data_IF_670412808160
#
_entry.id   IF_670412808160
#
_cell.length_a   1.000
_cell.length_b   1.000
_cell.length_c   1.000
_cell.angle_alpha   90.00
_cell.angle_beta   90.00
_cell.angle_gamma   90.00
#
_symmetry.space_group_name_H-M   'P 1'
#
loop_
_entity.id
_entity.type
_entity.pdbx_description
1 polymer ?
#
# COMPACT_ATOMS: atom_id res chain seq x y z
N UNK A 1 58.34 -16.55 9.44
CA UNK A 1 57.62 -15.82 9.80
C UNK A 1 56.54 -15.32 9.02
N UNK A 2 55.53 -15.44 8.84
CA UNK A 2 54.16 -15.32 8.05
C UNK A 2 53.25 -14.07 8.05
N UNK A 3 53.75 -13.38 6.80
CA UNK A 3 53.29 -12.32 6.78
C UNK A 3 51.83 -12.35 7.09
N UNK A 4 50.55 -12.04 7.96
CA UNK A 4 49.33 -12.06 7.62
C UNK A 4 48.69 -11.03 6.91
N UNK A 5 48.15 -11.39 6.21
CA UNK A 5 47.29 -11.06 4.53
C UNK A 5 46.34 -9.93 5.78
N UNK A 6 46.00 -8.43 6.30
CA UNK A 6 44.95 -8.44 6.99
C UNK A 6 44.00 -7.94 5.77
N UNK A 7 43.34 -9.08 6.05
CA UNK A 7 41.81 -8.44 5.19
C UNK A 7 41.15 -7.49 5.56
N UNK A 8 40.77 -6.56 4.87
CA UNK A 8 40.13 -5.34 4.38
C UNK A 8 38.76 -5.76 5.11
N UNK A 9 38.51 -4.56 6.37
CA UNK A 9 36.84 -4.73 7.09
C UNK A 9 36.04 -4.97 6.23
N UNK A 10 35.42 -5.91 6.39
CA UNK A 10 34.16 -5.97 5.90
C UNK A 10 33.19 -4.79 6.10
N UNK A 11 32.84 -4.03 4.87
CA UNK A 11 31.76 -2.64 5.22
C UNK A 11 30.50 -2.94 5.92
N UNK A 12 30.63 -2.40 7.29
CA UNK A 12 29.84 -2.93 8.17
C UNK A 12 28.46 -2.58 7.58
N UNK A 13 27.27 -2.95 7.66
CA UNK A 13 25.83 -2.43 7.15
C UNK A 13 25.69 -1.34 7.46
N UNK A 14 24.70 -0.69 6.81
CA UNK A 14 24.49 1.09 7.17
C UNK A 14 23.77 0.77 8.23
N UNK A 15 24.06 1.54 9.17
CA UNK A 15 23.05 1.58 10.50
C UNK A 15 21.51 2.89 9.85
N UNK A 16 20.75 2.08 9.40
CA UNK A 16 19.46 2.74 8.22
C UNK A 16 18.55 3.44 9.59
N UNK A 17 18.38 2.84 10.83
CA UNK A 17 17.87 3.81 11.31
C UNK A 17 18.69 5.31 12.45
N UNK A 18 19.83 5.33 12.40
CA UNK A 18 20.53 6.02 12.71
C UNK A 18 20.89 7.40 11.16
N UNK A 19 20.58 6.70 10.18
CA UNK A 19 20.55 7.55 9.15
C UNK A 19 19.40 8.26 8.46
N UNK A 20 18.34 7.22 9.19
CA UNK A 20 16.84 8.20 9.16
C UNK A 20 16.57 8.95 10.46
N UNK A 21 17.49 8.73 11.66
CA UNK A 21 17.48 9.95 12.54
C UNK A 21 17.97 11.07 11.97
N UNK A 22 19.10 10.88 11.55
CA UNK A 22 19.90 11.88 10.55
C UNK A 22 19.27 12.80 9.86
N UNK A 23 18.42 12.07 8.62
CA UNK A 23 17.35 12.37 8.05
C UNK A 23 16.26 13.37 8.62
N UNK A 24 15.92 13.32 9.60
CA UNK A 24 15.10 13.87 10.42
C UNK A 24 15.34 15.05 11.11
N UNK A 25 16.24 14.87 11.78
CA UNK A 25 17.30 16.42 11.76
C UNK A 25 17.70 17.27 11.04
N UNK A 26 18.44 16.70 9.54
CA UNK A 26 18.34 17.30 8.37
C UNK A 26 16.89 18.51 8.67
N UNK A 27 15.74 17.49 8.17
CA UNK A 27 14.63 18.21 8.32
C UNK A 27 14.23 19.11 8.78
N UNK A 28 14.17 18.80 10.31
CA UNK A 28 14.25 19.64 11.64
C UNK A 28 14.70 21.44 11.83
N UNK A 29 16.22 20.89 10.94
CA UNK A 29 17.01 22.10 10.64
C UNK A 29 16.59 23.21 9.56
N UNK A 30 15.10 22.48 8.74
CA UNK A 30 14.88 23.35 7.18
C UNK A 30 15.53 22.80 6.30
N UNK A 31 16.53 21.61 6.02
CA UNK A 31 17.55 20.93 4.97
C UNK A 31 16.72 20.13 4.05
N UNK A 32 15.40 20.65 3.98
CA UNK A 32 15.15 19.59 2.91
C UNK A 32 15.21 18.48 2.27
N UNK A 33 15.83 19.57 1.35
CA UNK A 33 16.51 18.77 0.13
C UNK A 33 17.89 17.99 0.43
N UNK A 34 18.39 17.68 1.66
CA UNK A 34 19.51 17.02 2.19
C UNK A 34 18.89 15.87 2.92
N UNK A 35 17.50 16.49 3.35
CA UNK A 35 16.85 15.22 4.25
C UNK A 35 16.50 14.35 3.18
N UNK A 36 15.68 14.87 1.91
CA UNK A 36 15.43 13.82 0.46
C UNK A 36 16.59 13.20 0.24
N UNK A 37 17.44 13.36 -0.35
CA UNK A 37 18.28 13.37 -0.50
C UNK A 37 18.86 11.42 0.17
N UNK A 38 18.70 12.06 1.53
CA UNK A 38 19.25 10.95 2.52
C UNK A 38 18.55 9.75 2.76
N UNK A 39 16.99 10.51 2.84
CA UNK A 39 15.77 9.46 2.71
C UNK A 39 15.92 8.45 1.86
N UNK A 40 16.08 9.13 0.03
CA UNK A 40 15.96 8.54 -0.90
C UNK A 40 17.36 7.43 -0.65
N UNK A 41 18.28 8.08 -0.37
CA UNK A 41 19.20 6.83 -0.26
C UNK A 41 18.86 5.35 0.83
N UNK A 42 18.17 5.75 1.78
CA UNK A 42 17.46 4.71 2.84
C UNK A 42 16.65 3.46 2.20
N UNK A 43 15.97 4.87 1.23
CA UNK A 43 14.47 4.10 0.15
C UNK A 43 15.21 2.73 -0.62
N UNK A 44 16.79 3.26 -1.41
CA UNK A 44 17.55 2.36 -2.13
C UNK A 44 17.86 1.25 -1.77
N UNK A 45 18.02 0.99 -0.47
CA UNK A 45 18.51 -0.09 0.47
C UNK A 45 17.56 -0.77 1.50
N UNK A 46 16.25 0.31 1.79
CA UNK A 46 14.97 -0.05 2.53
C UNK A 46 14.35 0.08 1.52
N UNK A 47 13.96 -0.59 0.70
CA UNK A 47 12.59 -0.01 -0.68
C UNK A 47 10.96 0.04 0.77
N UNK A 48 10.63 -0.86 1.53
CA UNK A 48 9.68 -0.63 2.71
C UNK A 48 9.47 0.28 3.56
N UNK A 49 10.79 0.93 3.62
CA UNK A 49 11.25 1.98 4.97
C UNK A 49 10.41 1.13 6.06
N UNK A 50 11.05 0.05 6.44
CA UNK A 50 10.77 -0.33 7.54
C UNK A 50 11.32 0.40 9.23
N UNK A 51 12.60 1.61 8.49
CA UNK A 51 13.09 1.98 9.41
C UNK A 51 12.65 3.27 9.65
N UNK A 52 11.49 3.83 8.81
CA UNK A 52 10.91 5.02 8.64
C UNK A 52 10.61 5.34 10.29
N UNK A 53 9.83 4.49 10.96
CA UNK A 53 9.25 4.52 12.52
C UNK A 53 10.74 5.72 12.99
N UNK A 54 11.66 5.21 13.16
CA UNK A 54 12.97 6.34 13.72
C UNK A 54 12.73 7.71 13.67
N UNK A 55 12.95 8.43 11.88
CA UNK A 55 12.55 9.06 11.02
C UNK A 55 11.44 10.41 11.49
N UNK A 56 10.21 9.38 12.24
CA UNK A 56 9.04 9.95 12.42
C UNK A 56 9.48 9.85 14.53
N UNK A 57 9.51 9.46 14.59
CA UNK A 57 10.10 9.33 16.16
C UNK A 57 10.74 10.69 16.99
N UNK A 58 11.89 10.99 15.72
CA UNK A 58 12.77 11.90 15.93
C UNK A 58 12.22 13.51 15.50
N UNK A 59 11.15 13.47 14.61
CA UNK A 59 10.63 14.42 14.39
C UNK A 59 9.44 15.12 15.20
N UNK A 60 8.93 14.22 16.11
CA UNK A 60 8.04 13.79 17.14
C UNK A 60 8.20 14.92 18.42
N UNK A 61 9.64 14.21 18.60
CA UNK A 61 10.56 14.27 19.63
C UNK A 61 11.02 15.90 19.47
N UNK A 62 11.74 16.40 17.91
CA UNK A 62 11.83 17.45 18.46
C UNK A 62 11.57 18.42 17.83
N UNK A 63 10.01 18.43 17.80
CA UNK A 63 9.01 19.54 17.25
C UNK A 63 7.72 19.08 18.12
N UNK A 64 6.69 19.92 18.41
CA UNK A 64 5.12 19.89 18.64
C UNK A 64 4.50 19.35 17.41
N UNK A 65 3.75 18.43 17.27
CA UNK A 65 3.03 17.65 15.88
C UNK A 65 2.52 18.57 15.04
N UNK A 66 1.89 19.84 15.54
CA UNK A 66 1.05 21.06 14.90
C UNK A 66 2.00 21.60 14.09
N UNK A 67 3.72 21.84 14.21
CA UNK A 67 4.42 22.22 13.39
C UNK A 67 5.04 21.28 12.64
N UNK A 68 4.67 19.93 12.56
CA UNK A 68 5.61 18.89 11.57
C UNK A 68 4.87 19.40 9.60
N UNK A 69 3.64 19.95 9.86
CA UNK A 69 2.90 19.90 8.12
C UNK A 69 4.03 20.77 7.05
N UNK A 70 4.40 21.62 8.00
CA UNK A 70 5.50 22.48 6.58
C UNK A 70 6.29 22.07 6.21
N UNK A 71 7.05 20.69 7.46
CA UNK A 71 8.42 20.58 7.64
C UNK A 71 8.39 19.36 6.22
N UNK A 72 7.22 18.42 6.21
CA UNK A 72 6.60 17.50 5.64
C UNK A 72 6.51 17.48 4.43
N UNK A 73 5.88 18.72 4.07
CA UNK A 73 5.24 19.26 3.00
C UNK A 73 6.72 19.59 1.96
N UNK A 74 7.94 20.59 2.75
CA UNK A 74 8.86 20.73 2.05
C UNK A 74 10.11 19.46 1.95
N UNK A 75 9.89 18.49 2.75
CA UNK A 75 10.08 17.26 2.17
C UNK A 75 9.68 16.55 1.20
N UNK A 76 8.36 16.55 1.14
CA UNK A 76 7.83 15.93 -0.48
C UNK A 76 8.06 16.61 -1.49
N UNK A 77 8.22 17.98 -1.31
CA UNK A 77 8.66 18.80 -2.44
C UNK A 77 9.81 18.86 -3.03
N UNK A 78 10.64 18.91 -1.70
CA UNK A 78 12.43 17.87 -1.94
C UNK A 78 12.58 16.90 -2.75
N UNK A 79 11.10 16.25 -3.47
CA UNK A 79 11.20 14.83 -3.99
C UNK A 79 11.03 13.46 -3.62
N UNK A 80 11.33 13.31 -1.97
CA UNK A 80 10.94 12.73 -1.18
C UNK A 80 9.33 12.12 -1.54
N UNK A 81 8.67 12.02 -2.63
CA UNK A 81 7.38 11.96 -2.57
C UNK A 81 6.75 10.50 -3.07
N UNK A 82 6.67 9.46 -1.84
CA UNK A 82 6.66 8.63 -1.81
C UNK A 82 5.18 8.34 -0.84
N UNK A 83 4.78 6.89 -0.89
CA UNK A 83 3.50 6.38 -0.19
C UNK A 83 3.63 6.72 1.61
N UNK A 84 5.05 6.48 2.31
CA UNK A 84 5.15 7.10 3.29
C UNK A 84 4.95 8.32 3.56
N UNK A 85 5.98 8.93 3.03
CA UNK A 85 5.76 10.30 3.13
C UNK A 85 4.37 11.05 2.91
N UNK A 86 3.31 10.32 2.24
CA UNK A 86 1.92 10.92 1.71
C UNK A 86 1.43 10.58 2.62
N UNK A 87 1.55 9.73 3.42
CA UNK A 87 1.05 9.44 4.51
C UNK A 87 0.91 9.76 5.75
N UNK A 88 2.52 10.23 6.18
CA UNK A 88 2.85 11.16 7.29
C UNK A 88 2.36 12.42 6.75
N UNK A 89 2.48 12.67 5.53
CA UNK A 89 2.19 14.14 5.11
C UNK A 89 0.42 14.48 5.54
N UNK A 90 -0.44 13.38 5.51
CA UNK A 90 -1.79 13.89 5.55
C UNK A 90 -1.80 13.35 7.10
N UNK A 91 -0.95 13.07 7.96
CA UNK A 91 -1.07 12.78 9.38
C UNK A 91 -0.78 14.65 9.76
N UNK A 92 0.41 14.92 9.45
CA UNK A 92 0.83 15.83 10.06
C UNK A 92 -0.44 17.12 9.41
N UNK A 93 -0.89 16.92 8.55
CA UNK A 93 -1.72 17.86 8.05
C UNK A 93 -3.14 17.24 9.56
N UNK A 94 -3.72 16.67 9.29
CA UNK A 94 -4.63 16.43 10.57
C UNK A 94 -4.14 17.41 11.87
N UNK A 95 -2.83 16.63 12.67
CA UNK A 95 -2.31 17.21 13.49
C UNK A 95 -2.01 19.23 13.97
N UNK A 96 -1.79 19.33 12.38
CA UNK A 96 -1.96 21.07 12.25
C UNK A 96 -3.23 21.79 12.11
N UNK A 97 -4.46 20.48 12.23
CA UNK A 97 -5.57 21.25 11.78
C UNK A 97 -6.21 21.71 10.84
N UNK A 98 -5.11 20.93 9.33
CA UNK A 98 -5.24 21.51 8.47
C UNK A 98 -6.27 20.76 8.00
N UNK A 99 -7.32 20.15 7.85
CA UNK A 99 -8.08 19.20 7.57
C UNK A 99 -8.42 18.91 6.05
N UNK A 100 -8.19 20.55 4.89
CA UNK A 100 -8.41 20.39 3.69
C UNK A 100 -7.25 19.70 3.18
N UNK A 101 -6.12 19.56 3.58
CA UNK A 101 -5.00 19.31 3.29
C UNK A 101 -5.62 17.94 3.35
N UNK A 102 -5.22 17.40 4.62
CA UNK A 102 -5.29 15.84 4.57
C UNK A 102 -6.77 15.22 3.86
N UNK A 103 -7.54 15.68 3.75
CA UNK A 103 -9.06 15.44 2.60
C UNK A 103 -8.32 15.55 1.55
N UNK A 104 -7.96 16.78 0.70
CA UNK A 104 -7.35 16.51 -0.18
C UNK A 104 -6.51 15.54 -1.09
N UNK A 105 -5.41 15.23 -0.15
CA UNK A 105 -4.60 13.69 -0.28
C UNK A 105 -5.62 12.40 0.03
N UNK A 106 -6.25 12.11 0.80
CA UNK A 106 -6.81 11.15 1.35
C UNK A 106 -8.85 10.58 1.08
N UNK A 107 -8.93 11.54 0.36
CA UNK A 107 -10.28 11.40 -0.38
C UNK A 107 -10.61 10.41 -0.87
N UNK A 108 -11.35 9.24 -0.13
CA UNK A 108 -12.14 8.30 -1.14
C UNK A 108 -12.90 8.35 -2.65
N UNK A 109 -13.53 9.56 -2.22
CA UNK A 109 -14.65 9.88 -3.15
C UNK A 109 -13.76 10.30 -4.53
N UNK A 110 -12.14 10.97 -4.47
CA UNK A 110 -11.40 11.32 -5.15
C UNK A 110 -10.52 9.95 -5.96
N UNK A 111 -10.69 9.51 -4.97
CA UNK A 111 -9.31 8.46 -5.00
C UNK A 111 -9.63 7.00 -5.48
N UNK A 112 -10.46 6.27 -4.29
CA UNK A 112 -11.03 5.20 -4.35
C UNK A 112 -12.04 5.17 -5.77
N UNK A 113 -11.71 3.62 -6.92
CA UNK A 113 -12.49 2.89 -7.77
C UNK A 113 -12.80 1.79 -7.79
N UNK A 114 -14.08 1.55 -7.44
CA UNK A 114 -14.53 0.60 -7.46
C UNK A 114 -15.55 0.02 -9.19
N UNK A 115 -14.77 -1.03 -9.52
CA UNK A 115 -15.59 -1.24 -10.59
C UNK A 115 -15.88 -3.29 -10.94
N UNK A 116 -15.85 -3.52 -12.07
CA UNK A 116 -16.52 -4.78 -11.98
C UNK A 116 -15.51 -5.47 -13.03
N UNK A 117 -14.92 -6.73 -12.94
CA UNK A 117 -14.24 -7.19 -14.35
C UNK A 117 -14.63 -8.43 -14.39
N UNK A 118 -15.92 -9.07 -14.09
CA UNK A 118 -16.46 -10.47 -14.11
C UNK A 118 -17.70 -10.06 -13.60
N UNK A 119 -18.68 -10.72 -14.80
CA UNK A 119 -19.50 -11.43 -13.88
C UNK A 119 -19.63 -12.91 -13.58
N UNK A 120 -20.67 -13.18 -12.94
CA UNK A 120 -20.67 -14.60 -12.50
C UNK A 120 -20.75 -15.97 -13.71
N UNK A 121 -21.26 -15.40 -14.74
CA UNK A 121 -20.93 -16.16 -15.85
C UNK A 121 -19.90 -16.09 -17.03
N UNK A 122 -18.72 -15.36 -16.54
CA UNK A 122 -17.63 -15.53 -17.34
C UNK A 122 -17.20 -16.77 -17.25
N UNK A 123 -16.56 -17.60 -18.55
CA UNK A 123 -16.13 -18.66 -18.60
C UNK A 123 -14.32 -18.74 -18.81
N UNK A 124 -13.88 -17.87 -18.03
CA UNK A 124 -12.47 -17.65 -17.46
C UNK A 124 -12.31 -18.11 -16.07
N UNK A 125 -13.61 -17.68 -15.57
CA UNK A 125 -13.64 -17.89 -14.09
C UNK A 125 -13.39 -19.14 -13.19
N UNK A 126 -14.01 -19.96 -13.47
CA UNK A 126 -13.80 -21.28 -13.04
C UNK A 126 -12.45 -21.75 -13.13
N UNK A 127 -11.89 -21.62 -14.54
CA UNK A 127 -10.27 -22.26 -14.50
C UNK A 127 -9.18 -21.31 -13.89
N UNK A 128 -9.63 -19.89 -13.85
CA UNK A 128 -8.88 -18.65 -13.28
C UNK A 128 -8.98 -19.39 -11.85
N UNK A 129 -9.54 -19.19 -11.34
CA UNK A 129 -9.89 -20.10 -9.64
C UNK A 129 -9.18 -21.00 -9.37
N UNK A 130 -9.21 -21.85 -10.24
CA UNK A 130 -8.14 -23.62 -9.80
C UNK A 130 -7.04 -23.16 -9.78
N UNK A 131 -6.36 -22.09 -10.88
CA UNK A 131 -4.62 -21.84 -11.34
C UNK A 131 -4.48 -20.73 -10.03
N UNK A 132 -5.67 -19.92 -9.75
CA UNK A 132 -4.93 -18.86 -8.27
C UNK A 132 -5.10 -19.91 -6.91
N UNK A 133 -5.74 -20.72 -6.72
CA UNK A 133 -5.25 -21.91 -5.91
C UNK A 133 -4.41 -23.37 -5.67
N UNK A 134 -3.38 -22.37 -6.61
CA UNK A 134 -2.34 -23.94 -6.93
C UNK A 134 -0.98 -22.78 -6.55
N UNK A 135 0.38 -23.54 -6.48
CA UNK A 135 1.74 -23.24 -6.01
C UNK A 135 1.18 -21.75 -4.66
N UNK A 136 0.75 -22.28 -3.62
CA UNK A 136 0.78 -21.43 -2.53
C UNK A 136 1.48 -21.96 -1.52
N UNK A 137 1.52 -20.77 -0.97
CA UNK A 137 2.85 -21.09 0.24
C UNK A 137 1.68 -20.52 1.62
N UNK A 138 1.87 -21.44 3.04
CA UNK A 138 1.11 -20.75 3.94
C UNK A 138 1.92 -19.61 4.67
N UNK A 139 1.05 -18.76 5.39
CA UNK A 139 1.76 -17.58 6.28
C UNK A 139 0.89 -17.47 7.27
N UNK A 140 1.61 -17.83 8.52
CA UNK A 140 0.82 -17.69 9.46
C UNK A 140 1.03 -16.33 10.42
N UNK A 141 2.64 -15.79 10.69
CA UNK A 141 2.61 -14.31 10.84
C UNK A 141 3.70 -13.59 10.62
N UNK A 142 4.08 -13.65 9.17
CA UNK A 142 5.25 -13.70 8.72
C UNK A 142 5.67 -11.77 9.51
N UNK A 143 6.80 -11.22 9.90
CA UNK A 143 7.34 -10.32 10.66
C UNK A 143 7.24 -9.19 9.63
N UNK A 144 7.93 -9.57 8.34
CA UNK A 144 7.53 -7.91 7.56
C UNK A 144 6.06 -8.33 6.40
N UNK A 145 5.21 -8.81 7.24
CA UNK A 145 4.11 -8.77 6.12
C UNK A 145 2.93 -8.53 6.53
N UNK A 146 1.84 -7.72 6.48
CA UNK A 146 0.49 -7.87 7.19
C UNK A 146 -0.73 -9.00 7.11
N UNK A 147 -0.59 -9.91 6.00
CA UNK A 147 -1.01 -11.43 6.11
C UNK A 147 -0.92 -12.01 7.10
N UNK A 148 -2.07 -12.41 7.95
CA UNK A 148 -2.11 -13.69 8.68
C UNK A 148 -2.82 -14.65 8.74
N UNK A 149 -2.50 -15.99 8.95
CA UNK A 149 -3.45 -17.15 8.86
C UNK A 149 -3.88 -17.05 7.25
N UNK A 150 -3.02 -17.13 6.35
CA UNK A 150 -3.28 -17.11 4.97
C UNK A 150 -2.33 -18.05 3.99
N UNK A 151 -3.12 -18.32 3.03
CA UNK A 151 -2.08 -18.66 1.89
C UNK A 151 -2.36 -17.64 0.57
N UNK A 152 -0.46 -17.80 -0.18
CA UNK A 152 -0.19 -16.77 -0.77
C UNK A 152 0.30 -16.97 -1.89
N UNK A 153 0.34 -16.79 -2.97
CA UNK A 153 1.16 -17.09 -4.63
C UNK A 153 1.73 -15.79 -4.79
N UNK A 154 3.23 -15.62 -4.74
CA UNK A 154 3.69 -14.30 -5.18
C UNK A 154 4.19 -14.69 -6.62
N UNK A 155 4.15 -13.28 -7.07
CA UNK A 155 4.63 -12.75 -8.28
C UNK A 155 3.94 -13.59 -9.65
N UNK A 156 2.62 -13.75 -9.81
CA UNK A 156 1.93 -14.19 -10.63
C UNK A 156 2.40 -13.45 -12.16
N UNK A 157 2.78 -11.92 -12.08
CA UNK A 157 3.13 -11.18 -13.36
C UNK A 157 4.44 -12.08 -14.19
N UNK A 158 4.59 -13.00 -13.20
CA UNK A 158 5.88 -13.85 -14.27
C UNK A 158 5.25 -15.29 -14.27
N UNK A 159 3.96 -15.47 -14.34
CA UNK A 159 3.08 -16.88 -15.23
C UNK A 159 3.49 -17.25 -16.18
N UNK A 160 3.93 -18.04 -16.94
CA UNK A 160 3.27 -18.15 -18.15
C UNK A 160 1.91 -19.21 -18.62
N UNK A 161 0.98 -19.18 -17.59
CA UNK A 161 -0.41 -19.57 -17.44
C UNK A 161 -0.84 -19.09 -18.61
N UNK A 162 -1.90 -18.99 -19.20
CA UNK A 162 -2.66 -18.59 -20.37
C UNK A 162 -3.28 -17.78 -19.97
N UNK A 163 -4.53 -18.35 -18.82
CA UNK A 163 -5.72 -17.85 -17.93
C UNK A 163 -4.95 -16.84 -17.06
N UNK A 164 -3.79 -16.63 -16.68
CA UNK A 164 -3.09 -15.24 -15.51
C UNK A 164 -2.70 -14.58 -16.45
N UNK A 165 -2.07 -14.78 -17.27
CA UNK A 165 -1.89 -13.79 -18.40
C UNK A 165 -3.10 -12.90 -18.98
N UNK A 166 -4.45 -13.81 -19.21
CA UNK A 166 -5.06 -12.95 -19.34
C UNK A 166 -5.58 -12.55 -18.24
N UNK A 167 -5.63 -12.27 -16.93
CA UNK A 167 -6.37 -12.50 -16.17
C UNK A 167 -5.43 -10.75 -16.04
N UNK A 168 -4.23 -10.74 -15.97
CA UNK A 168 -3.35 -9.72 -15.97
C UNK A 168 -3.35 -8.49 -16.50
N UNK A 169 -3.63 -9.23 -17.91
CA UNK A 169 -4.07 -8.36 -19.19
C UNK A 169 -5.28 -7.07 -19.02
N UNK A 170 -6.33 -7.90 -18.36
CA UNK A 170 -7.90 -7.45 -17.99
C UNK A 170 -7.53 -6.25 -17.01
N UNK A 171 -6.61 -6.81 -15.93
CA UNK A 171 -6.34 -5.75 -14.44
C UNK A 171 -5.48 -4.61 -14.90
N UNK A 172 -4.03 -4.68 -16.42
CA UNK A 172 -3.80 -3.72 -16.42
C UNK A 172 -4.49 -2.49 -17.07
N UNK A 173 -5.60 -3.06 -17.89
CA UNK A 173 -6.54 -1.94 -18.69
C UNK A 173 -7.43 -1.25 -17.62
N UNK A 174 -7.71 -2.27 -16.93
CA UNK A 174 -9.02 -1.41 -15.89
C UNK A 174 -7.60 -0.71 -14.75
N UNK A 175 -6.71 -1.08 -14.42
CA UNK A 175 -5.40 -0.14 -13.92
C UNK A 175 -4.95 1.45 -14.63
N UNK A 176 -5.10 1.38 -16.00
CA UNK A 176 -4.68 2.33 -16.73
C UNK A 176 -6.18 3.26 -16.36
N UNK A 177 -7.37 2.48 -16.85
CA UNK A 177 -7.99 2.99 -16.88
C UNK A 177 -8.69 4.13 -15.56
N UNK A 178 -8.07 3.40 -14.54
CA UNK A 178 -8.25 4.47 -13.40
C UNK A 178 -6.82 5.51 -13.39
N UNK A 179 -6.17 5.15 -13.96
CA UNK A 179 -4.98 6.04 -13.69
C UNK A 179 -5.06 7.68 -15.17
N UNK A 180 -5.76 7.28 -15.92
CA UNK A 180 -5.97 8.41 -16.67
C UNK A 180 -7.40 9.03 -16.10
N UNK A 181 -8.40 8.20 -15.52
CA UNK A 181 -9.47 9.18 -14.88
C UNK A 181 -8.88 9.80 -13.28
N UNK A 182 -7.22 9.76 -13.10
CA UNK A 182 -7.25 11.13 -11.87
C UNK A 182 -6.76 12.07 -12.53
N UNK A 183 -7.31 12.84 -11.74
CA UNK A 183 -7.02 14.34 -11.91
C UNK A 183 -5.85 15.03 -12.43
N UNK A 184 -5.74 16.09 -13.38
CA UNK A 184 -4.74 16.96 -13.00
C UNK A 184 -4.63 17.56 -11.91
N UNK A 185 -4.15 18.01 -10.98
CA UNK A 185 -3.59 18.89 -9.76
C UNK A 185 -2.58 18.95 -9.20
N UNK A 186 -1.80 20.11 -9.54
CA UNK A 186 -0.33 20.98 -9.03
C UNK A 186 -0.23 20.66 -7.84
N UNK A 187 -1.43 21.03 -6.68
CA UNK A 187 -1.07 21.27 -5.60
C UNK A 187 -1.54 20.19 -4.67
N UNK A 188 -1.75 19.02 -5.39
CA UNK A 188 -1.39 17.62 -4.74
C UNK A 188 -0.45 16.54 -5.03
N UNK A 189 0.27 16.53 -3.72
CA UNK A 189 1.59 15.74 -4.14
C UNK A 189 1.25 14.15 -4.57
N UNK A 190 0.08 13.89 -4.55
CA UNK A 190 0.54 11.96 -4.90
C UNK A 190 -0.07 12.40 -6.34
N UNK A 191 -0.47 13.16 -7.18
CA UNK A 191 -1.32 13.11 -8.27
C UNK A 191 0.04 14.10 -9.08
N UNK A 192 0.87 15.16 -8.38
CA UNK A 192 2.17 15.51 -8.98
C UNK A 192 3.58 14.41 -9.03
N UNK A 193 3.21 13.47 -7.86
CA UNK A 193 4.19 12.19 -8.37
C UNK A 193 4.13 10.84 -9.17
N UNK A 194 3.32 11.59 -9.82
CA UNK A 194 2.70 10.54 -10.97
C UNK A 194 3.59 10.02 -11.79
N UNK A 195 4.67 8.51 -11.67
CA UNK A 195 5.45 8.23 -12.51
C UNK A 195 5.51 7.86 -13.91
N UNK A 196 6.50 8.12 -15.01
CA UNK A 196 6.73 8.18 -16.17
C UNK A 196 6.12 6.86 -16.78
N UNK A 197 6.01 6.16 -16.38
CA UNK A 197 6.08 4.79 -16.76
C UNK A 197 5.42 3.51 -15.57
N UNK A 198 5.05 2.53 -15.96
CA UNK A 198 4.62 1.76 -14.35
C UNK A 198 4.73 0.18 -15.13
N UNK A 199 4.61 -0.30 -14.19
CA UNK A 199 5.20 -2.04 -14.20
C UNK A 199 3.67 -3.05 -13.35
N UNK A 200 3.62 -3.71 -13.42
CA UNK A 200 2.25 -4.35 -12.54
C UNK A 200 2.85 -5.57 -11.63
N UNK A 201 2.88 -5.47 -10.73
CA UNK A 201 3.20 -7.08 -9.91
C UNK A 201 1.89 -7.69 -9.13
N UNK A 202 1.53 -8.45 -8.85
CA UNK A 202 0.48 -9.67 -8.25
C UNK A 202 0.90 -10.77 -7.66
N UNK A 203 0.17 -10.65 -6.80
CA UNK A 203 -0.18 -12.25 -6.24
C UNK A 203 -1.51 -12.70 -5.30
N UNK A 204 -1.83 -13.97 -5.15
CA UNK A 204 -3.11 -14.41 -5.16
C UNK A 204 -3.01 -14.55 -3.82
N UNK A 205 -4.31 -14.95 -3.09
CA UNK A 205 -4.35 -14.87 -1.55
C UNK A 205 -5.67 -15.90 -1.81
N UNK A 206 -5.56 -17.27 -0.62
CA UNK A 206 -6.70 -17.65 -0.61
C UNK A 206 -6.68 -17.87 0.80
N UNK A 207 -7.63 -17.53 1.70
CA UNK A 207 -8.53 -17.07 2.67
C UNK A 207 -8.92 -18.19 3.10
N UNK A 208 -8.61 -18.37 4.97
CA UNK A 208 -9.33 -19.08 5.51
C UNK A 208 -10.26 -18.36 6.69
N UNK A 209 -10.60 -19.37 7.66
CA UNK A 209 -11.69 -18.41 8.60
C UNK A 209 -10.83 -17.28 9.22
N UNK A 210 -9.30 -17.49 9.62
CA UNK A 210 -9.17 -16.15 10.51
C UNK A 210 -8.09 -15.60 9.32
N UNK A 211 -8.12 -15.93 8.50
CA UNK A 211 -7.28 -15.29 6.89
C UNK A 211 -7.75 -13.31 7.29
N UNK A 212 -6.59 -12.46 7.80
CA UNK A 212 -6.91 -11.14 7.45
C UNK A 212 -5.58 -10.32 7.50
N UNK A 213 -5.32 -9.09 7.25
CA UNK A 213 -4.52 -8.39 6.62
C UNK A 213 -4.62 -7.28 8.08
N UNK A 214 -3.26 -7.13 8.59
CA UNK A 214 -3.26 -5.98 9.78
C UNK A 214 -3.37 -4.87 8.93
N UNK A 215 -3.50 -3.42 9.44
CA UNK A 215 -3.44 -2.08 9.04
C UNK A 215 -2.23 -1.83 8.44
N UNK A 216 -2.42 -1.68 7.09
CA UNK A 216 -0.49 -1.70 6.53
C UNK A 216 -0.95 -0.47 4.95
N UNK A 217 -0.09 -0.07 4.62
CA UNK A 217 -0.34 0.78 3.14
C UNK A 217 0.79 -0.24 2.41
N UNK A 218 0.93 0.11 0.89
CA UNK A 218 2.20 -0.12 0.13
C UNK A 218 3.46 0.56 -0.04
N UNK A 219 4.54 0.56 0.58
CA UNK A 219 5.64 1.44 0.58
C UNK A 219 5.97 1.54 -0.91
N UNK A 220 5.91 0.50 -1.84
CA UNK A 220 7.10 0.43 -2.73
C UNK A 220 6.01 0.47 -4.16
N UNK A 221 4.42 0.89 -4.03
CA UNK A 221 3.96 1.09 -5.45
C UNK A 221 2.96 2.51 -5.54
N UNK A 222 3.07 2.57 -6.42
CA UNK A 222 2.02 4.30 -6.45
C UNK A 222 0.74 3.81 -6.48
N UNK A 223 -0.09 2.85 -7.03
CA UNK A 223 -1.55 2.63 -6.71
C UNK A 223 -1.13 1.19 -6.45
N UNK A 224 -2.07 0.55 -5.64
CA UNK A 224 -2.70 -0.93 -5.32
C UNK A 224 -4.12 -0.68 -6.09
N UNK A 225 -4.16 -2.11 -5.75
CA UNK A 225 -6.00 -3.07 -6.13
C UNK A 225 -5.82 -4.07 -6.02
N UNK A 226 -7.10 -4.49 -5.55
CA UNK A 226 -7.21 -5.92 -5.23
C UNK A 226 -8.63 -6.49 -6.31
N UNK A 227 -8.78 -7.71 -7.15
CA UNK A 227 -9.72 -8.43 -7.65
C UNK A 227 -9.84 -9.45 -6.74
N UNK A 228 -11.59 -9.21 -6.46
CA UNK A 228 -12.41 -10.83 -5.87
C UNK A 228 -12.73 -12.02 -6.90
N UNK A 229 -11.89 -12.96 -6.98
CA UNK A 229 -11.88 -14.12 -7.95
C UNK A 229 -13.61 -15.09 -7.07
N UNK A 230 -12.88 -15.18 -5.85
CA UNK A 230 -14.27 -16.17 -5.24
C UNK A 230 -14.28 -15.66 -4.05
N UNK A 231 -15.51 -15.41 -3.48
CA UNK A 231 -16.08 -15.03 -2.18
C UNK A 231 -17.18 -15.76 -1.95
N UNK A 232 -17.30 -16.42 -0.51
CA UNK A 232 -17.76 -17.50 -0.20
C UNK A 232 -19.35 -17.04 0.39
N UNK A 233 -20.50 -17.29 0.01
CA UNK A 233 -22.14 -16.87 0.32
C UNK A 233 -22.25 -16.03 1.77
N UNK A 234 -21.43 -16.62 3.02
CA UNK A 234 -21.53 -15.80 4.34
C UNK A 234 -21.19 -14.28 4.07
N UNK A 235 -20.08 -14.09 3.53
CA UNK A 235 -19.74 -12.86 2.79
C UNK A 235 -20.70 -11.97 2.00
N UNK A 236 -21.63 -12.75 1.46
CA UNK A 236 -22.58 -12.01 0.57
C UNK A 236 -24.34 -12.22 1.48
N UNK A 237 -24.12 -12.74 2.45
CA UNK A 237 -25.36 -12.77 3.04
C UNK A 237 -25.15 -12.13 4.44
N UNK A 238 -23.99 -11.57 4.76
CA UNK A 238 -23.44 -10.45 5.87
C UNK A 238 -24.20 -8.85 5.61
N UNK A 239 -24.96 -8.70 4.78
CA UNK A 239 -25.86 -7.64 4.75
C UNK A 239 -26.90 -7.54 4.86
N UNK A 240 -27.90 -9.18 4.78
CA UNK A 240 -29.38 -9.15 4.89
C UNK A 240 -29.78 -9.09 7.06
N UNK A 241 -28.63 -9.63 7.60
CA UNK A 241 -28.71 -8.90 9.03
C UNK A 241 -27.36 -8.13 9.27
N UNK A 242 -27.84 -6.88 10.21
CA UNK A 242 -26.94 -6.18 10.90
C UNK A 242 -26.01 -7.11 11.65
N UNK A 243 -24.91 -7.80 10.72
CA UNK A 243 -24.22 -8.71 10.95
C UNK A 243 -22.72 -7.88 11.57
N UNK A 244 -22.72 -8.12 13.38
CA UNK A 244 -21.59 -7.80 14.33
C UNK A 244 -20.26 -7.84 13.54
N UNK A 245 -19.79 -7.00 12.56
CA UNK A 245 -18.19 -7.51 12.39
C UNK A 245 -17.53 -7.07 11.21
N UNK A 246 -18.45 -7.65 10.25
CA UNK A 246 -18.20 -7.30 8.61
C UNK A 246 -17.19 -8.45 7.88
N UNK A 247 -17.60 -9.60 8.33
CA UNK A 247 -16.34 -10.89 7.83
C UNK A 247 -16.26 -10.83 6.57
N UNK A 248 -14.52 -10.48 5.96
CA UNK A 248 -13.78 -10.59 4.76
C UNK A 248 -14.04 -9.13 4.00
N UNK A 249 -14.90 -7.94 4.58
CA UNK A 249 -14.67 -6.75 4.22
C UNK A 249 -12.93 -6.48 3.94
N UNK A 250 -13.11 -5.20 3.21
CA UNK A 250 -11.66 -4.71 3.08
C UNK A 250 -12.79 -3.16 3.41
N UNK A 251 -10.98 -2.78 4.80
CA UNK A 251 -11.72 -1.38 5.44
C UNK A 251 -10.27 -0.68 4.72
N UNK A 252 -10.78 0.56 4.24
CA UNK A 252 -9.65 2.04 3.57
C UNK A 252 -9.79 2.97 4.54
N UNK A 253 -8.58 3.34 4.98
CA UNK A 253 -9.00 4.56 6.15
C UNK A 253 -7.95 4.68 7.06
N UNK A 254 -8.10 5.65 8.28
CA UNK A 254 -6.68 5.72 8.75
C UNK A 254 -6.51 4.23 9.78
N UNK A 255 -4.95 4.04 9.74
CA UNK A 255 -4.71 3.09 10.62
C UNK A 255 -4.86 3.41 12.64
N UNK A 256 -5.79 2.47 12.94
CA UNK A 256 -6.26 2.42 13.69
C UNK A 256 -4.16 2.08 15.02
N UNK A 257 -4.64 2.87 16.20
CA UNK A 257 -3.37 2.52 17.09
C UNK A 257 -2.12 2.85 16.91
N UNK A 258 -2.17 3.15 15.45
CA UNK A 258 -0.47 3.68 14.65
C UNK A 258 -0.08 4.61 15.87
N UNK A 259 -0.45 5.04 16.90
CA UNK A 259 -0.09 6.34 17.57
C UNK A 259 -0.44 7.70 17.09
N UNK A 260 -0.88 8.16 16.25
CA UNK A 260 -1.85 8.71 15.30
C UNK A 260 -3.48 8.77 16.31
N UNK A 261 -3.49 8.50 17.37
CA UNK A 261 -4.81 9.08 18.42
C UNK A 261 -6.10 9.92 17.91
N UNK A 262 -5.70 10.79 16.90
CA UNK A 262 -6.66 11.58 16.42
C UNK A 262 -7.41 11.39 15.12
N UNK A 263 -7.45 9.98 14.33
CA UNK A 263 -7.88 9.50 13.44
C UNK A 263 -9.59 8.40 14.60
N UNK A 264 -9.84 8.78 15.81
CA UNK A 264 -10.75 8.69 16.26
C UNK A 264 -11.82 9.82 16.24
N UNK A 265 -13.02 9.49 16.16
CA UNK A 265 -13.95 10.67 15.76
C UNK A 265 -14.16 11.72 15.13
N UNK A 266 -15.10 11.42 13.86
CA UNK A 266 -15.38 12.18 13.08
C UNK A 266 -15.05 13.69 12.82
N UNK A 267 -13.68 14.23 13.14
CA UNK A 267 -13.07 15.32 12.64
C UNK A 267 -11.71 15.44 11.99
N UNK A 268 -11.30 15.34 10.75
CA UNK A 268 -12.83 15.46 9.58
C UNK A 268 -12.27 15.45 7.87
N UNK A 269 -10.52 14.91 8.05
CA UNK A 269 -10.01 14.96 7.08
C UNK A 269 -9.86 13.47 6.16
N UNK A 270 -9.81 12.18 6.34
CA UNK A 270 -9.58 10.90 6.28
C UNK A 270 -10.96 10.20 6.55
N UNK A 271 -11.50 9.88 6.11
CA UNK A 271 -12.96 8.86 5.07
C UNK A 271 -12.57 7.87 5.46
N UNK A 272 -13.24 7.27 6.56
CA UNK A 272 -13.18 5.27 5.99
C UNK A 272 -13.97 4.95 5.30
N UNK A 273 -13.82 4.00 4.93
CA UNK A 273 -14.67 3.36 3.69
C UNK A 273 -14.18 1.69 3.86
N UNK A 274 -15.93 1.28 4.12
CA UNK A 274 -15.70 -0.40 4.35
C UNK A 274 -16.09 -1.28 2.65
N UNK A 275 -15.24 -1.70 2.19
CA UNK A 275 -16.02 -2.48 0.92
C UNK A 275 -16.54 -3.73 1.14
N UNK A 276 -17.74 -4.62 1.23
CA UNK A 276 -17.82 -5.73 0.74
C UNK A 276 -16.98 -6.56 -0.54
N UNK A 277 -16.45 -7.37 -0.42
CA UNK A 277 -15.99 -7.99 -1.32
C UNK A 277 -17.46 -8.51 -1.99
N UNK A 278 -16.51 -9.23 -3.54
CA UNK A 278 -18.15 -9.79 -4.29
C UNK A 278 -16.98 -10.31 -5.27
N UNK A 279 -17.80 -11.12 -6.36
CA UNK A 279 -17.13 -12.05 -6.94
C UNK A 279 -16.98 -11.06 -8.09
N UNK A 280 -15.84 -11.15 -8.88
CA UNK A 280 -15.79 -9.60 -10.15
C UNK A 280 -15.18 -8.66 -9.77
N UNK A 281 -15.41 -8.16 -8.06
CA UNK A 281 -15.00 -6.55 -7.61
C UNK A 281 -13.71 -6.36 -7.73
N UNK A 282 -13.62 -5.15 -8.50
CA UNK A 282 -12.11 -4.58 -8.75
C UNK A 282 -12.07 -3.19 -7.81
N UNK A 283 -11.02 -3.07 -6.82
CA UNK A 283 -10.33 -1.98 -6.11
C UNK A 283 -9.39 -1.36 -6.34
N UNK A 284 -9.22 -0.29 -6.40
CA UNK A 284 -8.44 0.81 -7.27
C UNK A 284 -8.09 1.77 -5.96
N UNK A 285 -7.04 1.68 -5.46
CA UNK A 285 -6.75 3.00 -4.31
C UNK A 285 -4.71 3.57 -4.74
N UNK A 286 -4.81 4.74 -4.15
CA UNK A 286 -2.87 5.12 -3.99
C UNK A 286 -2.80 4.70 -2.90
N UNK A 287 -0.99 3.97 -3.05
CA UNK A 287 -0.99 3.39 -2.55
C UNK A 287 -0.49 3.66 -1.02
N UNK A 288 -0.70 4.62 -0.88
CA UNK A 288 -0.60 5.47 1.08
C UNK A 288 -1.67 5.46 1.55
N UNK A 289 -3.33 4.80 1.00
CA UNK A 289 -4.43 4.53 1.33
C UNK A 289 -3.96 3.29 2.61
N UNK A 290 -4.07 3.73 3.75
CA UNK A 290 -3.66 2.42 4.75
C UNK A 290 -5.75 1.79 4.56
N UNK A 291 -5.16 0.57 4.53
CA UNK A 291 -6.25 -0.62 4.48
C UNK A 291 -6.01 -1.94 5.21
N UNK A 292 -7.24 -2.32 5.82
CA UNK A 292 -6.97 -4.01 6.00
C UNK A 292 -8.19 -4.97 5.96
N UNK A 293 -8.08 -6.12 6.18
CA UNK A 293 -8.95 -6.79 5.82
C UNK A 293 -9.98 -7.41 7.39
N UNK A 294 -11.17 -7.46 7.25
CA UNK A 294 -11.88 -8.16 8.67
C UNK A 294 -11.23 -9.91 8.37
N UNK A 295 -11.43 -10.47 9.30
CA UNK A 295 -10.90 -12.29 9.18
C UNK A 295 -12.25 -12.97 8.77
N UNK A 296 -12.23 -13.54 7.91
CA UNK A 296 -13.72 -13.83 7.28
C UNK A 296 -14.27 -14.62 8.09
N UNK A 297 -14.03 -15.92 9.06
CA UNK A 297 -14.96 -16.33 10.21
C UNK A 297 -15.55 -17.43 9.68
N UNK A 298 -15.10 -17.98 8.40
CA UNK A 298 -15.91 -18.78 8.05
C UNK A 298 -14.71 -20.28 7.57
N UNK A 299 -14.92 -21.18 7.46
CA UNK A 299 -14.14 -22.06 7.04
C UNK A 299 -14.09 -22.40 5.44
N UNK A 300 -15.01 -21.86 4.71
CA UNK A 300 -15.40 -21.39 3.29
C UNK A 300 -14.17 -20.42 2.87
N UNK A 301 -13.79 -20.65 1.47
CA UNK A 301 -12.46 -20.04 1.41
C UNK A 301 -13.01 -18.39 0.24
N UNK A 302 -12.26 -17.30 0.32
CA UNK A 302 -12.21 -16.11 -0.23
C UNK A 302 -10.85 -16.53 -1.32
N UNK A 303 -10.69 -15.81 -2.39
CA UNK A 303 -9.87 -15.56 -3.40
C UNK A 303 -9.82 -14.27 -4.20
N UNK A 304 -8.64 -13.73 -3.62
CA UNK A 304 -8.44 -13.19 -4.73
C UNK A 304 -7.07 -12.23 -4.88
N UNK A 305 -7.08 -11.66 -5.69
CA UNK A 305 -5.60 -11.11 -6.65
C UNK A 305 -5.35 -9.80 -6.15
N UNK A 306 -4.51 -10.05 -5.50
CA UNK A 306 -4.12 -8.29 -4.31
C UNK A 306 -3.08 -8.21 -6.06
N UNK A 307 -2.56 -6.64 -6.31
CA UNK A 307 -1.52 -6.31 -7.58
C UNK A 307 -1.44 -4.88 -7.09
N UNK A 308 -0.38 -4.24 -7.47
CA UNK A 308 0.35 -3.10 -7.53
C UNK A 308 0.68 -2.68 -8.94
N UNK A 309 0.40 -0.88 -8.97
CA UNK A 309 1.67 -0.67 -10.28
C UNK A 309 2.92 0.00 -9.54
N UNK A 310 3.77 -0.47 -9.86
CA UNK A 310 5.44 0.17 -9.46
C UNK A 310 6.06 0.95 -11.03
N UNK A 311 6.38 2.53 -10.29
CA UNK A 311 7.17 3.05 -11.43
C UNK A 311 8.29 2.14 -12.13
N UNK A 312 8.32 2.40 -13.29
CA UNK A 312 8.81 1.35 -14.19
C UNK A 312 10.43 1.82 -13.93
N UNK A 313 11.51 1.01 -13.80
CA UNK A 313 12.63 1.37 -13.56
C UNK A 313 13.27 1.56 -15.57
N UNK A 314 13.78 2.63 -15.42
CA UNK A 314 14.68 3.03 -16.98
C UNK A 314 15.10 1.83 -17.48
N UNK A 315 14.77 1.52 -18.87
CA UNK A 315 14.87 0.27 -19.61
C UNK A 315 14.35 -0.81 -19.63
N UNK A 316 13.30 -0.77 -18.29
CA UNK A 316 12.45 -2.06 -18.73
C UNK A 316 11.17 -1.82 -19.95
N UNK A 317 11.09 -2.57 -20.45
CA UNK A 317 9.48 -2.17 -21.56
C UNK A 317 8.22 -2.16 -20.29
N UNK A 318 7.91 -0.93 -19.86
CA UNK A 318 7.10 -0.70 -19.44
C UNK A 318 5.67 -1.04 -20.14
N UNK A 319 4.76 -1.55 -19.95
CA UNK A 319 3.40 -1.11 -21.03
C UNK A 319 3.23 0.28 -20.50
N UNK A 320 2.93 1.01 -21.86
CA UNK A 320 2.74 2.19 -21.85
C UNK A 320 1.22 2.28 -22.20
N UNK A 321 0.76 3.36 -21.15
CA UNK A 321 -0.42 3.35 -20.75
C UNK A 321 -1.14 3.72 -22.33
#
# INVERSE_FOLDING_TARGET
MREAESAAPESADPDLASLARQAAFLLVQGRADAAAALCGRIQAIDPNLETFGAFVDLLTWARPRERLYPLVRALVDAGFANPRSFDLLAAAAIWAGNIRAAHDLTSPERFLSITRLHGPDDPDLAPLVTELASGLEHYDRPGDRSIRMGWRRNHLERSDNPVLRRLLDRLWRVACDYVDRLPEDPDNPFLCARPAGLTLKAWSVVSGAETHHLPHLHATSWVNGVYYAEVPPVVADAVVADAVGRPGWLRVGPAAGRGFTAAGCGAGGWEERWIRPEPGLVVLMPSHFTHETVPLGCDERRICVAFELHPATPGQAGHSP
#
